data_IF_221200793043
#
_entry.id   IF_221200793043
#
_cell.length_a   1.000
_cell.length_b   1.000
_cell.length_c   1.000
_cell.angle_alpha   90.00
_cell.angle_beta   90.00
_cell.angle_gamma   90.00
#
_symmetry.space_group_name_H-M   'P 1'
#
loop_
_entity.id
_entity.type
_entity.pdbx_description
1 polymer ?
#
# COMPACT_ATOMS: atom_id res chain seq x y z
N UNK A 1 -16.58 6.97 9.69
CA UNK A 1 -15.87 5.70 9.82
C UNK A 1 -14.83 5.91 9.46
N UNK A 2 -14.39 6.31 9.10
CA UNK A 2 -12.65 6.42 8.77
C UNK A 2 -11.70 6.60 9.92
N UNK A 3 -12.63 8.30 10.42
CA UNK A 3 -11.71 8.72 11.24
C UNK A 3 -11.74 7.65 12.72
N UNK A 4 -13.25 6.90 12.88
CA UNK A 4 -13.31 6.29 13.93
C UNK A 4 -12.50 5.23 13.93
N UNK A 5 -12.22 4.43 13.35
CA UNK A 5 -11.42 3.63 12.50
C UNK A 5 -9.79 4.37 13.33
N UNK A 6 -9.74 5.57 12.89
CA UNK A 6 -8.52 6.31 13.64
C UNK A 6 -8.34 6.30 14.89
N UNK A 7 -9.60 6.71 15.49
CA UNK A 7 -9.86 7.07 17.16
C UNK A 7 -9.63 5.73 17.36
N UNK A 8 -10.22 4.43 17.02
CA UNK A 8 -9.93 2.89 17.57
C UNK A 8 -8.35 2.65 17.77
N UNK A 9 -7.71 3.08 16.39
CA UNK A 9 -6.25 2.45 16.19
C UNK A 9 -5.29 3.51 17.29
N UNK A 10 -5.49 4.88 17.45
CA UNK A 10 -5.29 6.02 18.63
C UNK A 10 -5.24 5.08 19.78
N UNK A 11 -6.51 5.09 20.22
CA UNK A 11 -6.52 4.07 21.81
C UNK A 11 -5.86 3.62 22.07
N UNK A 12 -5.91 2.52 20.85
CA UNK A 12 -5.34 0.91 21.26
C UNK A 12 -4.13 0.86 21.07
N UNK A 13 -3.29 2.01 20.37
CA UNK A 13 -1.86 1.56 20.22
C UNK A 13 -0.99 2.84 20.31
N UNK A 14 -1.50 4.32 20.41
CA UNK A 14 -0.61 5.47 20.07
C UNK A 14 -0.81 6.57 21.02
N UNK A 15 -2.08 6.26 22.23
CA UNK A 15 -2.66 7.11 23.22
C UNK A 15 -2.41 8.29 22.85
N UNK A 16 -2.43 9.12 21.91
CA UNK A 16 -2.53 10.41 21.56
C UNK A 16 -3.07 10.83 19.97
N UNK A 17 -3.87 11.34 20.09
CA UNK A 17 -4.94 12.01 19.20
C UNK A 17 -4.41 12.77 18.24
N UNK A 18 -4.40 13.59 17.44
CA UNK A 18 -3.39 14.25 16.26
C UNK A 18 -4.84 14.87 15.23
N UNK A 19 -4.91 15.95 15.81
CA UNK A 19 -6.05 16.77 15.53
C UNK A 19 -5.84 17.30 13.65
N UNK A 20 -4.76 17.29 13.59
CA UNK A 20 -4.86 17.29 11.95
C UNK A 20 -5.04 16.47 11.07
N UNK A 21 -4.51 15.03 11.66
CA UNK A 21 -5.23 13.85 10.92
C UNK A 21 -6.36 13.28 11.56
N UNK A 22 -6.64 13.66 12.29
CA UNK A 22 -8.25 13.53 12.77
C UNK A 22 -9.00 14.64 11.98
N UNK A 23 -9.20 15.37 11.67
CA UNK A 23 -9.67 16.60 10.72
C UNK A 23 -9.29 15.73 9.03
N UNK A 24 -8.60 15.63 9.06
CA UNK A 24 -8.13 15.46 7.48
C UNK A 24 -9.27 13.87 7.14
N UNK A 25 -9.02 13.11 8.03
CA UNK A 25 -9.92 11.85 7.80
C UNK A 25 -11.40 12.36 8.09
N UNK A 26 -12.17 13.13 8.77
CA UNK A 26 -13.16 13.91 8.59
C UNK A 26 -13.74 14.44 7.50
N UNK A 27 -12.57 15.08 6.96
CA UNK A 27 -12.77 15.67 5.14
C UNK A 27 -12.78 14.55 4.39
N UNK A 28 -11.89 13.17 4.32
CA UNK A 28 -11.32 12.42 3.29
C UNK A 28 -12.37 11.89 3.14
N UNK A 29 -13.21 11.73 1.81
CA UNK A 29 -14.08 11.77 1.29
C UNK A 29 -13.47 9.62 0.17
N UNK A 30 -14.12 8.58 1.07
CA UNK A 30 -13.90 7.75 -0.06
C UNK A 30 -14.17 7.81 -1.32
N UNK A 31 -14.08 9.02 -2.41
CA UNK A 31 -14.38 8.96 -3.46
C UNK A 31 -13.42 8.96 -4.20
N UNK A 32 -13.17 8.84 -5.65
CA UNK A 32 -11.48 8.89 -6.33
C UNK A 32 -11.42 10.28 -6.42
N UNK A 33 -10.12 10.59 -5.91
CA UNK A 33 -9.76 12.46 -5.89
C UNK A 33 -8.44 12.43 -5.40
N UNK A 34 -7.53 13.58 -5.48
CA UNK A 34 -6.34 14.10 -5.25
C UNK A 34 -6.66 14.66 -3.83
N UNK A 35 -5.87 14.31 -3.06
CA UNK A 35 -5.91 14.31 -1.77
C UNK A 35 -4.48 14.84 -1.21
N UNK A 36 -4.21 16.03 -0.91
CA UNK A 36 -2.71 16.53 -0.46
C UNK A 36 -2.62 17.25 0.56
N UNK A 37 -1.99 16.46 1.58
CA UNK A 37 -1.64 16.88 3.34
C UNK A 37 -0.24 16.82 3.56
N UNK A 38 0.11 18.48 3.92
CA UNK A 38 1.11 19.12 4.35
C UNK A 38 1.44 18.88 5.81
N UNK A 39 2.40 17.74 6.53
CA UNK A 39 2.57 17.69 7.94
C UNK A 39 3.88 17.57 8.18
N UNK A 40 4.47 17.76 9.03
CA UNK A 40 6.07 17.78 9.66
C UNK A 40 6.56 16.35 9.79
N UNK A 41 7.63 16.29 9.61
CA UNK A 41 8.14 14.99 10.14
C UNK A 41 7.71 14.61 11.50
N UNK A 42 7.90 13.00 12.00
CA UNK A 42 7.22 12.78 13.36
C UNK A 42 5.98 12.99 13.43
N UNK A 43 5.23 14.21 12.98
CA UNK A 43 3.73 14.32 12.53
C UNK A 43 2.92 12.56 13.41
N UNK A 44 3.23 11.54 12.42
CA UNK A 44 2.91 10.06 12.13
C UNK A 44 1.67 10.25 11.46
N UNK A 45 1.88 10.83 10.06
CA UNK A 45 1.64 10.25 9.13
C UNK A 45 0.84 8.64 8.55
N UNK A 46 1.41 8.01 8.76
CA UNK A 46 1.77 6.88 9.33
C UNK A 46 0.54 6.20 9.67
N UNK A 47 0.06 6.83 9.92
CA UNK A 47 -1.34 6.65 10.78
C UNK A 47 -2.44 6.98 9.75
N UNK A 48 -2.47 7.86 8.85
CA UNK A 48 -3.42 7.70 7.54
C UNK A 48 -3.39 6.82 7.02
N UNK A 49 -2.14 5.96 6.36
CA UNK A 49 -2.09 4.49 6.00
C UNK A 49 -2.53 3.55 6.46
N UNK A 50 -2.46 3.56 7.71
CA UNK A 50 -2.80 2.04 8.57
C UNK A 50 -4.40 2.44 9.03
N UNK A 51 -5.00 3.61 9.14
CA UNK A 51 -6.61 3.86 9.32
C UNK A 51 -7.42 3.99 7.15
N UNK A 52 -6.62 3.41 6.41
CA UNK A 52 -7.05 3.25 5.12
C UNK A 52 -6.60 2.02 4.73
N UNK A 53 -5.77 1.61 5.10
CA UNK A 53 -5.66 0.28 4.75
C UNK A 53 -6.45 -0.76 5.68
N UNK A 54 -7.09 -0.67 7.04
CA UNK A 54 -7.95 -1.30 7.71
C UNK A 54 -9.28 -1.28 6.69
N UNK A 55 -9.29 0.01 6.87
CA UNK A 55 -11.30 0.37 5.61
C UNK A 55 -10.89 -0.39 4.16
N UNK A 56 -9.93 -0.37 4.08
CA UNK A 56 -9.94 -1.25 3.13
C UNK A 56 -10.21 -2.83 3.09
N UNK A 57 -9.86 -3.45 4.26
CA UNK A 57 -10.10 -4.54 4.96
C UNK A 57 -11.73 -4.71 5.46
N UNK A 58 -12.27 -4.41 5.79
CA UNK A 58 -13.67 -3.88 5.86
C UNK A 58 -14.56 -3.14 4.96
N UNK A 59 -13.79 -3.25 3.99
CA UNK A 59 -14.59 -2.71 2.50
C UNK A 59 -15.39 -1.79 2.47
N UNK A 60 -14.49 -0.65 3.53
CA UNK A 60 -15.16 0.63 3.01
C UNK A 60 -15.04 2.05 2.09
N UNK A 61 -13.77 1.71 1.97
CA UNK A 61 -13.01 3.13 0.79
C UNK A 61 -13.33 2.24 -0.62
N UNK A 62 -11.83 1.21 -0.56
CA UNK A 62 -11.39 0.93 -1.16
C UNK A 62 -10.61 -0.56 -1.40
N UNK A 63 -11.20 -1.06 -2.33
CA UNK A 63 -10.87 -2.44 -2.84
C UNK A 63 -9.12 -2.96 -2.11
N UNK A 64 -8.32 -2.34 -2.62
CA UNK A 64 -7.18 -2.21 -2.12
C UNK A 64 -6.40 -0.78 -1.65
N UNK A 65 -5.39 -1.36 -0.83
CA UNK A 65 -4.59 -0.20 -0.34
C UNK A 65 -3.19 -0.37 -0.78
N UNK A 66 -2.83 0.68 -1.34
CA UNK A 66 -0.74 0.69 -2.08
C UNK A 66 -0.21 2.12 -1.33
N UNK A 67 0.27 1.83 -0.05
CA UNK A 67 1.65 2.51 -0.05
C UNK A 67 2.78 2.48 -0.60
N UNK A 68 3.02 3.78 -1.28
CA UNK A 68 4.45 4.28 -2.12
C UNK A 68 5.17 5.19 -1.58
N UNK A 69 6.62 4.55 -1.26
CA UNK A 69 7.68 5.11 -0.18
C UNK A 69 9.08 5.73 -1.72
N UNK A 70 9.45 6.41 -1.43
CA UNK A 70 10.69 6.65 -1.82
C UNK A 70 12.24 5.96 -1.77
N UNK A 71 12.13 5.29 -0.62
CA UNK A 71 12.83 4.01 -0.07
C UNK A 71 12.63 2.75 -0.07
N UNK A 72 13.67 1.74 -0.07
CA UNK A 72 13.35 0.37 0.44
C UNK A 72 13.29 0.41 2.08
N UNK A 73 13.99 0.66 2.75
CA UNK A 73 14.30 1.16 3.98
C UNK A 73 12.50 1.22 4.49
N UNK A 74 12.50 2.74 3.95
CA UNK A 74 11.26 3.29 4.84
C UNK A 74 9.80 2.74 4.56
N UNK A 75 10.03 1.23 3.46
CA UNK A 75 9.02 0.81 3.29
C UNK A 75 8.82 -0.32 3.97
N UNK A 76 10.13 -0.87 4.52
CA UNK A 76 9.83 -2.04 5.44
C UNK A 76 10.02 -1.67 6.69
N UNK A 77 10.15 -0.59 7.51
CA UNK A 77 9.73 0.44 8.67
C UNK A 77 8.34 0.36 8.42
N UNK A 78 7.68 0.68 7.38
CA UNK A 78 6.50 0.66 7.81
C UNK A 78 5.42 -0.47 7.72
N UNK A 79 5.77 -1.35 6.81
CA UNK A 79 5.29 -2.73 7.40
C UNK A 79 5.52 -3.40 8.12
N UNK A 80 6.48 -3.48 8.48
CA UNK A 80 7.03 -3.94 10.22
C UNK A 80 5.91 -3.37 11.59
N UNK A 81 5.82 -1.82 11.65
CA UNK A 81 5.04 -1.35 12.23
C UNK A 81 3.41 -1.92 11.74
N UNK A 82 2.73 -1.94 10.35
CA UNK A 82 1.96 -2.38 9.65
C UNK A 82 1.88 -3.80 10.52
N UNK A 83 2.51 -4.79 10.44
CA UNK A 83 2.49 -6.24 11.04
C UNK A 83 2.43 -6.22 12.19
N UNK A 84 3.46 -5.51 13.07
CA UNK A 84 2.87 -5.40 14.85
C UNK A 84 1.49 -4.78 15.48
N UNK A 85 0.61 -4.07 14.68
CA UNK A 85 -0.43 -3.86 14.71
C UNK A 85 -1.41 -4.66 14.23
N UNK A 86 -1.39 -4.93 12.88
CA UNK A 86 -2.26 -5.81 12.21
C UNK A 86 -2.34 -7.04 12.88
N UNK A 87 -0.84 -7.69 12.99
CA UNK A 87 -1.31 -9.16 13.94
C UNK A 87 -2.16 -9.40 15.31
N UNK A 88 -2.13 -7.90 16.20
CA UNK A 88 -2.64 -7.96 17.39
C UNK A 88 -3.93 -7.85 16.97
N UNK A 89 -5.06 -7.23 16.04
CA UNK A 89 -5.81 -7.39 15.46
C UNK A 89 -6.53 -8.33 15.27
N UNK A 90 -6.11 -8.93 13.95
CA UNK A 90 -6.92 -10.17 13.15
C UNK A 90 -5.53 -11.27 13.35
N UNK A 91 -4.68 -11.51 13.84
CA UNK A 91 -3.52 -12.71 14.33
C UNK A 91 -2.77 -12.91 13.20
N UNK A 92 -1.31 -13.53 13.05
CA UNK A 92 -0.21 -13.44 12.52
C UNK A 92 -0.16 -13.83 10.78
N UNK A 93 -0.78 -14.95 10.92
CA UNK A 93 -1.18 -16.00 9.91
C UNK A 93 -2.05 -15.29 8.30
N UNK A 94 -2.86 -14.30 8.99
CA UNK A 94 -4.03 -13.49 8.20
C UNK A 94 -3.63 -12.10 8.36
N UNK A 95 -2.52 -11.46 8.62
CA UNK A 95 -2.10 -10.19 8.34
C UNK A 95 -1.16 -10.85 6.73
N UNK A 96 0.11 -11.85 6.84
CA UNK A 96 0.74 -12.61 6.32
C UNK A 96 -0.36 -12.63 4.50
N UNK A 97 -1.50 -12.99 4.62
CA UNK A 97 -1.99 -13.52 3.47
C UNK A 97 -2.80 -12.45 2.94
N UNK A 98 -3.20 -10.99 3.46
CA UNK A 98 -3.65 -10.56 3.12
C UNK A 98 -3.11 -8.92 2.92
N UNK A 99 -1.33 -8.71 3.44
CA UNK A 99 -0.63 -7.71 3.59
C UNK A 99 0.80 -8.36 2.27
N UNK A 100 1.43 -7.56 2.00
CA UNK A 100 3.00 -7.72 1.33
C UNK A 100 3.27 -6.28 1.19
N UNK A 101 4.95 -6.97 1.10
CA UNK A 101 5.68 -5.94 0.45
C UNK A 101 6.13 -6.25 -0.79
N UNK A 102 6.41 -5.24 -1.59
CA UNK A 102 6.90 -5.68 -2.92
C UNK A 102 7.65 -4.50 -3.18
N UNK A 103 9.55 -4.60 -3.69
CA UNK A 103 10.03 -3.90 -4.37
C UNK A 103 11.36 -4.79 -4.35
N UNK A 104 12.18 -4.07 -5.64
CA UNK A 104 13.26 -4.92 -5.70
C UNK A 104 13.87 -5.52 -4.38
N UNK A 105 14.21 -6.62 -4.93
CA UNK A 105 14.74 -7.61 -3.54
C UNK A 105 13.51 -8.34 -2.73
N UNK A 106 12.69 -8.23 -2.59
CA UNK A 106 11.25 -8.85 -1.77
C UNK A 106 10.25 -8.84 -2.82
N UNK A 107 9.48 -10.00 -2.54
CA UNK A 107 8.68 -10.21 -3.18
C UNK A 107 7.11 -11.38 -2.66
N UNK A 108 6.61 -10.10 -2.05
CA UNK A 108 5.67 -10.05 -1.00
C UNK A 108 4.06 -9.87 -1.86
N UNK A 109 3.98 -8.96 -2.76
CA UNK A 109 2.87 -8.77 -3.75
C UNK A 109 2.99 -8.78 -4.90
N UNK A 110 3.93 -10.06 -6.08
CA UNK A 110 4.60 -10.05 -7.43
C UNK A 110 3.58 -8.79 -8.13
N UNK A 111 2.62 -9.16 -8.21
CA UNK A 111 1.58 -8.06 -8.69
C UNK A 111 0.58 -6.96 -8.18
N UNK A 112 1.02 -6.98 -7.20
CA UNK A 112 0.47 -6.10 -6.08
C UNK A 112 -0.89 -6.22 -6.26
N UNK A 113 -1.45 -7.41 -6.04
CA UNK A 113 -2.54 -8.45 -5.87
C UNK A 113 -3.29 -8.37 -4.37
N UNK A 114 -1.97 -8.12 -3.47
CA UNK A 114 -2.92 -7.84 -2.06
C UNK A 114 -3.69 -7.12 -1.69
N UNK A 115 -4.47 -6.76 -0.56
CA UNK A 115 -5.16 -5.76 -0.11
C UNK A 115 -4.71 -4.64 0.09
N UNK A 116 -3.67 -4.96 1.05
CA UNK A 116 -2.46 -3.99 1.71
C UNK A 116 -1.31 -3.95 1.14
N UNK A 117 -0.91 -3.64 0.46
CA UNK A 117 0.54 -3.40 -0.40
C UNK A 117 1.57 -2.34 -0.02
N UNK A 118 2.81 -2.52 0.28
CA UNK A 118 3.37 -1.51 0.43
C UNK A 118 5.08 -1.97 -0.41
N UNK A 119 5.13 -0.84 -1.13
CA UNK A 119 6.46 -0.16 -2.32
C UNK A 119 6.91 0.48 -2.27
N UNK A 120 8.03 0.60 -3.23
CA UNK A 120 8.72 1.32 -3.15
C UNK A 120 8.05 2.10 -4.93
N UNK A 121 8.90 3.67 -5.23
CA UNK A 121 8.36 4.77 -6.66
C UNK A 121 8.60 3.80 -7.26
N UNK A 122 10.10 3.31 -7.64
CA UNK A 122 10.54 2.96 -9.22
C UNK A 122 9.71 1.32 -9.27
N UNK A 123 9.11 0.79 -8.22
CA UNK A 123 8.52 -0.39 -8.06
C UNK A 123 7.13 -0.34 -9.08
N UNK A 124 6.59 0.34 -8.15
CA UNK A 124 5.41 0.99 -8.54
C UNK A 124 5.26 1.70 -10.03
N UNK A 125 6.16 2.23 -10.13
CA UNK A 125 6.31 2.97 -11.65
C UNK A 125 6.47 2.39 -12.95
N UNK A 126 7.76 0.82 -12.21
CA UNK A 126 7.62 -0.14 -13.20
C UNK A 126 5.89 -1.01 -13.57
N UNK A 127 5.41 -1.05 -12.21
CA UNK A 127 3.88 -1.92 -12.62
C UNK A 127 3.22 -1.15 -13.55
N UNK A 128 2.99 0.31 -13.46
CA UNK A 128 1.92 1.46 -14.20
C UNK A 128 2.56 1.40 -15.71
N UNK A 129 3.57 1.63 -15.68
CA UNK A 129 4.44 1.79 -17.48
C UNK A 129 4.25 0.07 -17.59
N UNK A 130 3.54 -1.01 -17.27
CA UNK A 130 3.20 -2.14 -18.22
C UNK A 130 4.61 -2.76 -18.10
N UNK A 131 5.57 -2.66 -16.61
CA UNK A 131 6.78 -3.63 -16.98
C UNK A 131 7.30 -4.00 -15.79
N UNK A 132 6.12 -4.74 -14.90
CA UNK A 132 6.54 -5.36 -13.76
C UNK A 132 7.46 -6.15 -13.80
N UNK A 133 8.42 -5.73 -12.40
CA UNK A 133 9.78 -6.45 -12.46
C UNK A 133 10.04 -7.58 -12.16
N UNK A 134 9.42 -8.80 -11.86
CA UNK A 134 9.20 -9.77 -12.17
C UNK A 134 9.15 -10.62 -14.04
N UNK A 135 8.97 -9.67 -14.92
CA UNK A 135 8.94 -9.79 -16.41
C UNK A 135 9.79 -9.03 -17.09
N UNK A 136 10.36 -8.33 -16.41
CA UNK A 136 11.39 -7.92 -16.72
C UNK A 136 12.57 -8.60 -17.56
N UNK A 137 13.02 -9.18 -16.80
CA UNK A 137 14.12 -10.23 -17.71
C UNK A 137 13.55 -10.95 -18.92
N UNK A 138 12.49 -11.56 -18.53
CA UNK A 138 11.87 -12.17 -19.93
C UNK A 138 11.39 -11.43 -21.20
N UNK A 139 11.24 -9.86 -20.88
CA UNK A 139 11.32 -8.90 -21.85
C UNK A 139 12.39 -8.53 -22.83
N UNK A 140 13.57 -8.47 -21.71
CA UNK A 140 14.40 -8.18 -22.09
C UNK A 140 15.07 -9.20 -23.11
N UNK A 141 14.87 -10.68 -22.97
CA UNK A 141 15.01 -11.38 -23.33
C UNK A 141 14.10 -11.55 -25.26
N UNK A 142 13.12 -11.38 -25.17
CA UNK A 142 12.30 -11.16 -25.87
C UNK A 142 12.88 -9.86 -26.86
N UNK A 143 12.92 -9.03 -26.44
CA UNK A 143 13.50 -7.88 -27.11
C UNK A 143 15.28 -8.03 -27.92
N UNK A 144 15.55 -9.02 -27.12
CA UNK A 144 17.35 -9.54 -27.87
C UNK A 144 16.90 -10.88 -29.11
N UNK A 145 15.81 -11.30 -28.77
CA UNK A 145 15.48 -12.76 -29.69
C UNK A 145 14.54 -12.26 -30.96
N UNK A 146 14.06 -10.60 -30.57
CA UNK A 146 12.92 -10.62 -31.61
C UNK A 146 11.84 -11.57 -31.52
N UNK A 147 11.54 -12.31 -30.06
CA UNK A 147 10.29 -12.88 -29.82
C UNK A 147 8.94 -11.76 -29.54
N UNK A 148 8.02 -12.03 -29.80
CA UNK A 148 6.82 -11.19 -28.90
C UNK A 148 6.48 -12.17 -27.73
N UNK A 149 6.99 -11.22 -26.58
CA UNK A 149 6.43 -11.58 -25.00
C UNK A 149 4.49 -11.25 -24.63
N UNK A 150 4.12 -11.87 -24.69
CA UNK A 150 2.89 -11.79 -23.96
C UNK A 150 2.47 -11.78 -22.28
N UNK A 151 3.50 -10.81 -21.65
CA UNK A 151 3.30 -10.27 -20.15
C UNK A 151 1.91 -10.42 -19.57
N UNK A 152 1.56 -10.36 -18.46
CA UNK A 152 0.92 -10.20 -17.57
C UNK A 152 1.11 -8.96 -17.04
N UNK A 153 1.53 -7.86 -17.21
CA UNK A 153 0.88 -6.28 -16.89
C UNK A 153 -0.34 -5.63 -16.54
N UNK A 154 -1.14 -6.63 -17.47
CA UNK A 154 -2.57 -5.99 -17.33
C UNK A 154 -2.68 -6.13 -15.79
N UNK A 155 -2.74 -7.19 -14.97
CA UNK A 155 -2.76 -7.92 -13.91
C UNK A 155 -2.79 -7.28 -12.90
N UNK A 156 -1.55 -5.91 -12.97
CA UNK A 156 -0.77 -5.26 -12.18
C UNK A 156 -1.26 -4.06 -12.25
N UNK A 157 -1.78 -3.75 -13.60
CA UNK A 157 -2.39 -2.45 -13.81
C UNK A 157 -3.79 -2.09 -13.41
N UNK A 158 -4.46 -4.05 -13.39
CA UNK A 158 -5.61 -3.68 -12.31
C UNK A 158 -5.42 -3.62 -11.12
N UNK A 159 -4.79 -4.44 -10.50
CA UNK A 159 -4.87 -3.91 -9.03
C UNK A 159 -4.37 -2.49 -8.41
N UNK A 160 -3.44 -1.48 -9.53
CA UNK A 160 -3.34 -0.30 -8.96
C UNK A 160 -4.27 0.24 -9.21
N UNK A 161 -5.34 0.23 -10.39
CA UNK A 161 -6.48 0.85 -10.91
C UNK A 161 -7.56 0.52 -9.60
N UNK A 162 -8.09 -1.07 -8.82
CA UNK A 162 -8.61 -1.13 -8.13
C UNK A 162 -8.29 -0.32 -6.83
N UNK A 163 -7.02 0.13 -6.58
CA UNK A 163 -6.81 0.82 -5.03
C UNK A 163 -6.85 2.09 -5.12
N UNK A 164 -7.48 2.84 -6.31
CA UNK A 164 -7.30 4.52 -6.68
C UNK A 164 -8.85 5.06 -6.13
#
# INVERSE_FOLDING_TARGET
MLAEIYDKLVESFWGKHRRLIRRFLDEFECSPGLYILKLPTGYGKTGIVFTHALSTLVGYCSSSTIYVAPLRSLVDDVYDRWKSIASKIMGEDIVEEISGVQHMGVAGSIYLNKPVVYTTMDTFLLHLFKLPPPELKHQAKAMVSRQYYRGHYEVSRGAIANSA
#
